data_IF_362255817730
#
_entry.id   IF_362255817730
#
_cell.length_a   1.000
_cell.length_b   1.000
_cell.length_c   1.000
_cell.angle_alpha   90.00
_cell.angle_beta   90.00
_cell.angle_gamma   90.00
#
_symmetry.space_group_name_H-M   'P 1'
#
loop_
_entity.id
_entity.type
_entity.pdbx_description
1 polymer ?
#
# COMPACT_ATOMS: atom_id res chain seq x y z
N UNK A 1 -4.14 0.88 -6.22
CA UNK A 1 -5.65 1.58 -5.62
C UNK A 1 -5.79 1.09 -4.90
N UNK A 2 -6.88 1.64 -3.82
CA UNK A 2 -6.97 2.00 -2.33
C UNK A 2 -6.28 3.34 -1.96
N UNK A 3 -6.75 3.62 -0.71
CA UNK A 3 -6.42 4.59 0.35
C UNK A 3 -5.84 4.47 1.73
N UNK A 4 -5.54 5.25 2.10
CA UNK A 4 -4.78 5.07 3.76
C UNK A 4 -4.96 6.47 4.22
N UNK A 5 -5.27 6.49 5.52
CA UNK A 5 -5.42 7.75 6.38
C UNK A 5 -3.91 8.32 6.27
N UNK A 6 -3.97 9.88 6.59
CA UNK A 6 -3.14 10.68 7.14
C UNK A 6 -2.19 9.91 8.62
N UNK A 7 -2.66 9.41 9.33
CA UNK A 7 -2.18 8.55 10.59
C UNK A 7 -1.22 7.99 10.00
N UNK A 8 -1.05 6.91 9.14
CA UNK A 8 -0.73 6.43 8.97
C UNK A 8 1.34 6.49 8.13
N UNK A 9 1.18 7.77 7.74
CA UNK A 9 1.95 8.20 6.95
C UNK A 9 2.77 9.83 7.88
N UNK A 10 1.68 10.24 8.73
CA UNK A 10 2.55 11.33 8.83
C UNK A 10 3.68 10.93 9.73
N UNK A 11 3.79 10.20 10.30
CA UNK A 11 5.22 9.93 11.25
C UNK A 11 6.63 10.20 9.62
N UNK A 12 6.11 9.46 8.69
CA UNK A 12 7.36 9.61 6.90
C UNK A 12 7.35 10.68 7.41
N UNK A 13 6.54 11.89 6.87
CA UNK A 13 6.25 12.55 6.42
C UNK A 13 6.70 13.51 7.39
N UNK A 14 6.77 13.88 8.53
CA UNK A 14 7.59 15.16 9.40
C UNK A 14 8.86 14.51 10.60
N UNK A 15 9.05 13.20 10.97
CA UNK A 15 9.29 12.93 12.45
C UNK A 15 9.65 11.39 12.19
N UNK A 16 10.39 10.91 11.22
CA UNK A 16 10.58 9.32 10.89
C UNK A 16 11.35 8.96 11.77
N UNK A 17 10.87 7.70 12.32
CA UNK A 17 11.92 7.36 13.48
C UNK A 17 12.38 8.46 14.76
N UNK A 18 11.39 9.09 15.30
CA UNK A 18 11.58 10.41 15.78
C UNK A 18 12.82 10.88 15.79
N UNK A 19 13.47 11.14 14.39
CA UNK A 19 14.55 12.39 13.93
C UNK A 19 14.23 13.60 14.02
N UNK A 20 12.57 14.10 14.28
CA UNK A 20 12.71 15.30 13.60
C UNK A 20 12.56 15.75 12.48
N UNK A 21 12.86 14.49 11.47
CA UNK A 21 12.79 14.95 9.65
C UNK A 21 11.57 14.00 9.60
N UNK A 22 11.52 14.33 7.81
CA UNK A 22 11.09 13.23 7.33
C UNK A 22 11.86 12.11 6.75
N UNK A 23 11.14 10.87 6.46
CA UNK A 23 11.76 9.90 5.82
C UNK A 23 12.77 10.51 4.49
N UNK A 24 14.12 9.98 4.83
CA UNK A 24 15.30 10.14 3.86
C UNK A 24 15.22 9.30 2.39
N UNK A 25 14.14 8.38 2.37
CA UNK A 25 13.96 7.34 1.09
C UNK A 25 13.32 7.99 0.42
N UNK A 26 12.15 9.29 1.02
CA UNK A 26 10.93 9.75 -0.02
C UNK A 26 11.43 10.70 -0.77
N UNK A 27 10.83 10.58 -2.18
CA UNK A 27 11.31 11.63 -3.33
C UNK A 27 10.83 12.93 -2.59
N UNK A 28 11.56 14.22 -3.00
CA UNK A 28 11.32 15.58 -1.83
C UNK A 28 10.03 16.46 -3.02
N UNK A 29 9.85 15.96 -4.23
CA UNK A 29 9.00 16.76 -4.29
C UNK A 29 7.45 16.22 -4.30
N UNK A 30 7.67 14.58 -4.27
CA UNK A 30 6.61 13.58 -3.65
C UNK A 30 6.09 13.89 -2.02
N UNK A 31 7.28 13.93 -1.12
CA UNK A 31 6.87 14.58 0.18
C UNK A 31 6.30 15.75 0.41
N UNK A 32 6.62 16.76 -0.40
CA UNK A 32 5.99 18.09 -0.96
C UNK A 32 4.47 17.96 -0.92
N UNK A 33 4.17 17.11 -1.39
CA UNK A 33 2.53 17.05 -2.44
C UNK A 33 2.08 16.07 -1.20
N UNK A 34 2.09 14.98 -0.61
CA UNK A 34 1.69 14.40 0.50
C UNK A 34 1.75 15.03 1.45
N UNK A 35 2.44 15.94 2.00
CA UNK A 35 2.52 17.09 3.31
C UNK A 35 1.57 18.29 3.42
N UNK A 36 1.35 18.25 1.94
CA UNK A 36 0.07 19.51 1.40
C UNK A 36 -1.28 19.08 2.00
N UNK A 37 -1.50 17.49 1.41
CA UNK A 37 -2.65 16.63 1.88
C UNK A 37 -2.60 16.27 3.27
N UNK A 38 -1.61 16.16 3.75
CA UNK A 38 -1.70 14.98 5.45
C UNK A 38 -0.75 16.12 6.34
N UNK A 39 -1.72 17.40 6.91
CA UNK A 39 -0.86 17.78 7.84
C UNK A 39 -0.24 17.02 9.41
N UNK A 40 0.64 17.72 10.00
CA UNK A 40 0.98 17.26 10.71
C UNK A 40 0.53 16.55 12.11
N UNK A 41 -0.83 17.66 12.45
CA UNK A 41 -1.23 17.53 13.59
C UNK A 41 -3.17 17.46 12.60
N UNK A 42 -3.95 16.90 12.81
CA UNK A 42 -5.43 17.49 12.89
C UNK A 42 -6.13 17.81 13.37
N UNK A 43 -6.70 19.29 13.10
CA UNK A 43 -7.30 20.04 13.60
C UNK A 43 -8.65 19.37 14.74
N UNK A 44 -8.68 19.63 15.81
CA UNK A 44 -10.09 19.20 16.56
C UNK A 44 -11.26 19.55 15.90
N UNK A 45 -11.98 17.90 16.40
CA UNK A 45 -13.17 17.75 15.00
C UNK A 45 -13.00 17.67 13.65
N UNK A 46 -11.83 17.47 13.03
CA UNK A 46 -11.58 17.26 12.02
C UNK A 46 -11.59 15.68 11.59
N UNK A 47 -11.82 15.47 10.75
CA UNK A 47 -11.70 13.44 10.39
C UNK A 47 -10.13 13.51 9.88
N UNK A 48 -9.73 12.46 10.13
CA UNK A 48 -8.27 11.95 9.30
C UNK A 48 -8.17 11.67 7.84
N UNK A 49 -7.82 12.94 7.83
CA UNK A 49 -7.81 12.78 5.71
C UNK A 49 -7.29 11.35 5.11
N UNK A 50 -7.91 11.16 4.25
CA UNK A 50 -7.46 10.13 2.88
C UNK A 50 -6.55 10.63 2.08
N UNK A 51 -5.28 10.13 1.91
CA UNK A 51 -4.64 9.90 -0.04
C UNK A 51 -4.92 8.32 0.14
N UNK A 52 -4.58 8.71 -1.46
CA UNK A 52 -4.72 7.27 -2.52
C UNK A 52 -3.33 6.98 -2.81
N UNK A 53 -3.35 5.44 -2.26
CA UNK A 53 -1.69 4.66 -1.83
C UNK A 53 -1.50 4.75 -3.08
N UNK A 54 -1.87 4.50 -4.10
CA UNK A 54 -1.63 5.03 -5.88
C UNK A 54 -1.79 6.08 -6.76
N UNK A 55 -1.51 7.65 -6.20
CA UNK A 55 -2.18 8.75 -7.27
C UNK A 55 -2.58 8.70 -8.34
N UNK A 56 -2.08 7.95 -9.39
CA UNK A 56 -1.54 8.10 -11.29
C UNK A 56 -3.00 6.79 -11.22
N UNK A 57 -3.52 6.55 -9.94
CA UNK A 57 -4.87 5.86 -10.25
C UNK A 57 -6.09 6.19 -9.96
N UNK A 58 -5.65 7.26 -8.97
CA UNK A 58 -6.84 8.37 -8.48
C UNK A 58 -7.71 7.45 -7.94
N UNK A 59 -9.16 8.35 -8.10
CA UNK A 59 -10.52 7.60 -7.76
C UNK A 59 -10.87 6.43 -8.85
N UNK A 60 -10.60 6.39 -10.07
CA UNK A 60 -10.34 5.43 -10.81
C UNK A 60 -10.08 3.78 -10.15
N UNK A 61 -9.17 3.91 -8.92
CA UNK A 61 -9.22 2.38 -8.17
C UNK A 61 -8.80 1.79 -9.68
N UNK A 62 -7.48 2.20 -10.26
CA UNK A 62 -7.74 0.97 -11.61
C UNK A 62 -6.18 0.00 -10.88
N UNK A 63 -6.32 -1.31 -11.23
CA UNK A 63 -4.71 -2.25 -10.74
C UNK A 63 -4.11 -1.82 -12.17
N UNK A 64 -2.56 -1.19 -11.92
CA UNK A 64 -2.02 -1.12 -12.91
C UNK A 64 -0.55 -1.28 -12.06
N UNK A 65 0.52 -1.32 -13.20
CA UNK A 65 2.05 -1.48 -13.01
C UNK A 65 2.61 -0.12 -12.35
N UNK A 66 1.97 0.79 -12.25
CA UNK A 66 2.36 1.90 -11.37
C UNK A 66 2.81 2.14 -9.81
N UNK A 67 2.13 1.05 -9.34
CA UNK A 67 2.48 0.58 -8.35
C UNK A 67 4.28 0.33 -8.06
N UNK A 68 4.40 -0.58 -8.59
CA UNK A 68 6.39 -1.06 -9.09
C UNK A 68 7.11 0.09 -9.06
N UNK A 69 6.58 1.11 -10.27
CA UNK A 69 7.68 2.09 -10.91
C UNK A 69 7.62 3.33 -9.97
N UNK A 70 6.76 3.66 -9.17
CA UNK A 70 6.36 4.45 -8.07
C UNK A 70 7.01 4.13 -6.96
N UNK A 71 7.42 2.67 -6.76
CA UNK A 71 8.35 2.12 -5.57
C UNK A 71 9.69 2.79 -5.95
N UNK A 72 9.88 2.14 -7.12
CA UNK A 72 11.59 2.47 -7.76
C UNK A 72 11.26 3.76 -7.86
N UNK A 73 10.57 4.92 -8.03
CA UNK A 73 10.94 6.05 -8.10
C UNK A 73 10.55 7.16 -6.78
N UNK A 74 10.82 6.18 -5.48
CA UNK A 74 11.10 6.59 -4.21
C UNK A 74 9.55 7.42 -3.87
N UNK A 75 8.48 7.00 -4.47
CA UNK A 75 7.15 7.44 -4.13
C UNK A 75 6.03 6.67 -3.93
N UNK A 76 6.51 5.41 -3.20
CA UNK A 76 5.44 5.11 -2.17
C UNK A 76 4.97 5.87 -0.92
N UNK A 77 3.50 5.44 -0.54
CA UNK A 77 3.06 6.18 0.26
C UNK A 77 3.66 5.70 1.74
N UNK A 78 3.19 4.56 1.69
CA UNK A 78 3.52 3.27 2.99
C UNK A 78 4.74 3.60 2.87
N UNK A 79 5.30 3.11 4.62
CA UNK A 79 7.28 3.28 4.46
C UNK A 79 7.20 1.34 4.26
N UNK A 80 6.82 0.70 4.42
CA UNK A 80 6.34 -0.80 3.84
C UNK A 80 6.35 -0.68 2.34
N UNK A 81 5.74 -0.27 1.52
CA UNK A 81 6.03 -0.18 0.16
C UNK A 81 7.95 0.33 -0.34
N UNK A 82 8.06 1.40 0.47
CA UNK A 82 9.23 1.36 -0.18
C UNK A 82 10.26 1.04 0.57
N UNK A 83 10.30 -0.33 1.63
CA UNK A 83 10.63 -1.61 2.19
C UNK A 83 11.13 -2.62 1.10
N UNK A 84 10.22 -2.38 0.05
CA UNK A 84 10.18 -3.70 -0.59
C UNK A 84 11.88 -3.11 -1.84
N UNK A 85 12.32 -1.95 -1.63
CA UNK A 85 13.72 -1.95 -1.90
C UNK A 85 14.65 -2.27 -1.20
N UNK A 86 15.05 -2.44 0.23
CA UNK A 86 15.70 -2.43 0.80
C UNK A 86 16.68 -4.12 1.09
N UNK A 87 15.96 -5.07 0.33
CA UNK A 87 16.27 -6.20 -0.11
C UNK A 87 16.66 -6.36 -1.63
N UNK A 88 17.65 -6.99 -1.91
CA UNK A 88 17.97 -7.34 -3.59
C UNK A 88 17.17 -7.87 -4.24
N UNK A 89 16.63 -9.32 -3.52
CA UNK A 89 15.87 -10.46 -3.86
C UNK A 89 14.28 -9.09 -4.28
N UNK A 90 13.80 -8.58 -2.96
CA UNK A 90 12.76 -7.88 -3.20
C UNK A 90 12.51 -6.62 -4.42
N UNK A 91 13.80 -6.15 -4.52
CA UNK A 91 13.99 -5.37 -5.75
C UNK A 91 14.14 -5.86 -6.90
N UNK A 92 14.42 -6.39 -6.99
CA UNK A 92 14.38 -7.55 -8.65
C UNK A 92 13.45 -7.80 -8.93
N UNK A 93 12.40 -8.36 -7.97
CA UNK A 93 11.10 -8.59 -7.92
C UNK A 93 10.15 -7.44 -8.44
N UNK A 94 10.74 -6.49 -7.96
CA UNK A 94 10.22 -4.82 -7.91
C UNK A 94 9.92 -4.18 -9.35
N UNK A 95 11.54 -4.91 -9.78
CA UNK A 95 12.03 -4.00 -11.38
C UNK A 95 11.12 -4.73 -12.18
N UNK A 96 10.98 -6.64 -12.03
CA UNK A 96 10.61 -6.78 -13.07
C UNK A 96 9.07 -6.83 -13.41
N UNK A 97 8.24 -6.79 -12.32
CA UNK A 97 7.13 -6.07 -11.97
C UNK A 97 6.65 -4.69 -12.87
N UNK A 98 7.66 -4.20 -12.26
CA UNK A 98 7.80 -2.29 -12.88
C UNK A 98 8.12 -2.86 -14.55
N UNK A 99 8.30 -3.44 -14.85
CA UNK A 99 8.90 -3.26 -16.65
C UNK A 99 7.30 -4.49 -17.09
N UNK A 100 6.90 -5.40 -16.77
CA UNK A 100 6.23 -6.17 -17.31
C UNK A 100 5.05 -6.66 -16.77
N UNK A 101 3.99 -5.44 -16.90
CA UNK A 101 2.74 -5.51 -16.19
C UNK A 101 2.08 -6.81 -15.86
N UNK A 102 2.33 -7.99 -17.37
CA UNK A 102 1.69 -9.12 -17.79
C UNK A 102 2.32 -10.00 -16.03
N UNK A 103 3.51 -10.07 -16.02
CA UNK A 103 4.54 -10.70 -15.23
C UNK A 103 3.76 -10.36 -13.93
N UNK A 104 3.51 -9.08 -13.59
CA UNK A 104 3.04 -8.94 -12.36
C UNK A 104 1.62 -9.26 -11.94
N UNK A 105 1.11 -9.55 -12.95
CA UNK A 105 -0.74 -10.21 -12.89
C UNK A 105 -0.48 -11.58 -12.76
N UNK A 106 -0.17 -12.42 -13.63
CA UNK A 106 0.31 -13.93 -13.50
C UNK A 106 0.86 -13.94 -12.09
N UNK A 107 1.86 -13.58 -11.20
CA UNK A 107 2.75 -13.57 -9.88
C UNK A 107 1.11 -13.41 -9.09
N UNK A 108 0.65 -11.96 -9.26
CA UNK A 108 -0.66 -11.72 -8.53
C UNK A 108 -1.32 -12.89 -8.27
N UNK A 109 -2.37 -12.92 -9.37
CA UNK A 109 -2.93 -14.32 -9.50
C UNK A 109 -2.63 -15.25 -8.74
N UNK A 110 -1.85 -15.80 -8.95
CA UNK A 110 -0.75 -17.22 -7.84
C UNK A 110 -0.69 -16.71 -6.77
N UNK A 111 -0.68 -15.82 -6.59
CA UNK A 111 -0.47 -15.72 -5.20
C UNK A 111 -1.56 -15.20 -4.06
N UNK A 112 -2.53 -14.73 -4.84
CA UNK A 112 -4.04 -14.63 -4.55
C UNK A 112 -4.66 -16.13 -4.14
N UNK A 113 -4.29 -16.83 -5.20
CA UNK A 113 -4.92 -18.37 -5.28
C UNK A 113 -3.97 -19.32 -3.61
N UNK A 114 -2.89 -19.20 -4.01
CA UNK A 114 -2.25 -19.71 -2.97
C UNK A 114 -2.52 -19.10 -1.17
N UNK A 115 -2.64 -17.97 -1.40
CA UNK A 115 -3.21 -16.79 -0.08
C UNK A 115 -4.90 -17.57 0.26
N UNK A 116 -5.44 -17.91 -0.93
CA UNK A 116 -7.37 -18.47 -0.49
C UNK A 116 -7.44 -19.68 -0.17
N UNK A 117 -5.99 -20.54 -0.35
CA UNK A 117 -5.96 -21.66 0.47
C UNK A 117 -5.41 -22.42 1.45
N UNK A 118 -4.98 -20.94 2.50
CA UNK A 118 -4.80 -20.71 3.88
C UNK A 118 -5.86 -21.29 4.90
N UNK A 119 -5.83 -22.33 5.43
CA UNK A 119 -6.70 -22.72 6.55
C UNK A 119 -8.29 -22.65 5.98
N UNK A 120 -8.38 -23.41 4.76
CA UNK A 120 -9.54 -23.28 4.28
C UNK A 120 -10.76 -24.52 4.88
N UNK A 121 -11.74 -24.18 5.19
CA UNK A 121 -12.97 -25.56 6.26
C UNK A 121 -13.07 -26.19 4.90
N UNK A 122 -13.23 -27.49 4.68
CA UNK A 122 -13.44 -28.64 4.03
C UNK A 122 -14.19 -29.31 4.26
N UNK A 123 -15.38 -30.30 2.91
CA UNK A 123 -16.18 -30.83 3.76
C UNK A 123 -17.04 -30.63 4.95
N UNK A 124 -16.73 -31.14 5.65
CA UNK A 124 -17.98 -31.21 6.76
C UNK A 124 -17.23 -30.19 8.03
N UNK A 125 -16.48 -29.62 7.76
CA UNK A 125 -15.76 -28.82 8.75
C UNK A 125 -16.57 -26.97 8.84
N UNK A 126 -16.76 -26.74 9.42
CA UNK A 126 -17.78 -25.11 9.47
C UNK A 126 -19.12 -25.00 9.00
N UNK A 127 -19.53 -24.33 8.58
CA UNK A 127 -21.05 -24.26 7.71
C UNK A 127 -21.58 -23.06 6.73
N UNK A 128 -22.25 -23.38 6.38
CA UNK A 128 -22.45 -22.33 5.30
C UNK A 128 -23.61 -21.46 5.63
N UNK A 129 -22.94 -20.29 5.87
CA UNK A 129 -23.53 -19.09 6.54
C UNK A 129 -24.64 -18.39 5.93
N UNK A 130 -26.32 -18.68 6.38
CA UNK A 130 -26.97 -17.69 5.64
C UNK A 130 -27.14 -16.20 5.69
N UNK A 131 -26.16 -15.73 6.63
CA UNK A 131 -25.89 -14.01 6.93
C UNK A 131 -24.84 -14.27 7.47
N UNK A 132 -23.42 -13.46 6.51
CA UNK A 132 -22.06 -13.32 7.50
C UNK A 132 -21.91 -12.99 8.54
N UNK A 133 -23.11 -11.96 8.97
CA UNK A 133 -22.64 -11.43 10.45
C UNK A 133 -22.71 -12.20 11.64
N UNK A 134 -23.48 -13.69 11.46
CA UNK A 134 -23.83 -14.34 12.75
C UNK A 134 -23.91 -15.54 12.19
N UNK A 135 -23.32 -16.22 13.23
CA UNK A 135 -23.45 -18.07 13.01
C UNK A 135 -25.10 -18.08 12.51
N UNK A 136 -25.05 -19.18 12.39
CA UNK A 136 -26.50 -20.03 11.68
C UNK A 136 -27.12 -20.38 13.23
#
# INVERSE_FOLDING_TARGET
MGRTHCSHIVDRLYNYNKTGKPSPTMNKSFLSEMAEKCPPRTKKGQTDPLVYLNPDSGSNHSFTSSFYSRVLSNKSVLEVDQQLLYNEDTKQISEEFSASFEDFRKSFALSMSKMGSINVLTKNEGEIRRDCRRRN
#
